data_IF_754587136941
#
_entry.id   IF_754587136941
#
_cell.length_a   1.000
_cell.length_b   1.000
_cell.length_c   1.000
_cell.angle_alpha   90.00
_cell.angle_beta   90.00
_cell.angle_gamma   90.00
#
_symmetry.space_group_name_H-M   'P 1'
#
loop_
_entity.id
_entity.type
_entity.pdbx_description
1 polymer ?
#
# COMPACT_ATOMS: atom_id res chain seq x y z
N UNK A 1 30.29 -7.10 -2.82
CA UNK A 1 29.33 -5.88 -2.93
C UNK A 1 28.41 -6.82 -3.92
N UNK A 2 26.96 -7.17 -3.27
CA UNK A 2 26.13 -7.93 -3.79
C UNK A 2 25.62 -6.77 -4.91
N UNK A 3 25.34 -7.38 -6.50
CA UNK A 3 25.01 -6.87 -7.23
C UNK A 3 23.02 -6.28 -6.70
N UNK A 4 22.97 -5.17 -6.83
CA UNK A 4 21.37 -4.78 -6.89
C UNK A 4 20.25 -5.36 -7.89
N UNK A 5 20.24 -6.65 -7.88
CA UNK A 5 19.05 -7.16 -8.87
C UNK A 5 18.34 -6.37 -8.60
N UNK A 6 17.98 -5.69 -10.53
CA UNK A 6 16.51 -4.80 -10.70
C UNK A 6 15.43 -5.68 -10.69
N UNK A 7 15.08 -5.28 -9.55
CA UNK A 7 13.69 -6.07 -9.47
C UNK A 7 12.56 -5.40 -10.36
N UNK A 8 11.36 -5.95 -11.07
CA UNK A 8 10.36 -5.49 -11.35
C UNK A 8 9.15 -4.83 -10.98
N UNK A 9 8.49 -3.74 -11.59
CA UNK A 9 7.10 -3.37 -11.15
C UNK A 9 6.77 -4.53 -10.70
N UNK A 10 5.69 -4.25 -9.59
CA UNK A 10 5.27 -5.33 -8.74
C UNK A 10 3.52 -5.12 -9.54
N UNK A 11 2.82 -6.06 -9.49
CA UNK A 11 2.01 -6.70 -10.37
C UNK A 11 1.26 -7.86 -9.22
N UNK A 12 2.08 -8.72 -8.73
CA UNK A 12 1.69 -9.43 -7.87
C UNK A 12 0.96 -9.75 -6.26
N UNK A 13 -0.30 -9.01 -6.61
CA UNK A 13 -0.78 -8.35 -5.42
C UNK A 13 -0.95 -9.19 -4.11
N UNK A 14 -1.41 -10.64 -4.57
CA UNK A 14 -1.36 -12.06 -3.63
C UNK A 14 0.13 -12.15 -3.05
N UNK A 15 0.84 -12.42 -3.49
CA UNK A 15 2.32 -12.56 -2.90
C UNK A 15 2.86 -11.20 -2.34
N UNK A 16 2.28 -9.95 -2.67
CA UNK A 16 2.98 -8.49 -1.79
C UNK A 16 1.62 -9.05 -0.55
N UNK A 17 0.81 -9.09 -0.27
CA UNK A 17 0.29 -9.26 0.73
C UNK A 17 0.22 -10.12 1.84
N UNK A 18 0.25 -12.01 0.93
CA UNK A 18 0.83 -12.93 1.74
C UNK A 18 1.96 -12.83 2.32
N UNK A 19 3.20 -12.53 1.90
CA UNK A 19 4.10 -12.21 2.50
C UNK A 19 4.93 -10.93 3.08
N UNK A 20 3.64 -10.42 4.06
CA UNK A 20 3.89 -8.84 4.08
C UNK A 20 4.88 -7.97 3.65
N UNK A 21 4.94 -8.09 2.50
CA UNK A 21 6.05 -7.26 1.68
C UNK A 21 6.04 -5.72 2.12
N UNK A 22 6.82 -4.79 2.29
CA UNK A 22 7.15 -3.49 3.24
C UNK A 22 6.78 -2.41 1.70
N UNK A 23 5.85 -1.54 2.23
CA UNK A 23 5.53 -1.02 1.21
C UNK A 23 5.88 1.02 1.50
N UNK A 24 6.48 1.49 0.45
CA UNK A 24 6.30 3.24 0.69
C UNK A 24 5.59 3.97 0.17
N UNK A 25 4.26 3.90 0.31
CA UNK A 25 3.47 4.98 0.24
C UNK A 25 3.78 6.83 -0.05
N UNK A 26 3.82 6.99 -1.30
CA UNK A 26 4.62 8.26 -1.60
C UNK A 26 3.26 9.38 -2.16
N UNK A 27 2.16 9.34 -1.39
CA UNK A 27 1.06 9.82 -1.58
C UNK A 27 0.91 10.66 -0.16
N UNK A 28 0.06 11.98 -0.51
CA UNK A 28 0.15 12.98 0.33
C UNK A 28 -0.22 12.48 2.13
N UNK A 29 0.27 12.88 2.82
CA UNK A 29 -0.43 12.36 4.30
C UNK A 29 -1.70 12.78 4.39
N UNK A 30 -2.78 13.25 3.63
CA UNK A 30 -4.27 13.25 4.28
C UNK A 30 -4.86 11.98 3.11
N UNK A 31 -4.27 11.44 2.49
CA UNK A 31 -4.34 10.31 1.47
C UNK A 31 -3.93 9.46 2.22
N UNK A 32 -2.60 8.92 3.13
CA UNK A 32 -2.46 7.50 3.88
C UNK A 32 -3.30 7.73 4.74
N UNK A 33 -3.36 8.79 5.57
CA UNK A 33 -5.03 8.75 7.08
C UNK A 33 -5.80 8.57 6.62
N UNK A 34 -6.47 8.86 5.16
CA UNK A 34 -7.33 8.50 4.73
C UNK A 34 -7.78 6.52 4.62
N UNK A 35 -6.96 6.00 4.30
CA UNK A 35 -6.71 4.30 4.05
C UNK A 35 -5.10 4.04 3.71
N UNK A 36 -4.76 3.04 4.44
CA UNK A 36 -3.37 3.23 3.91
C UNK A 36 -3.09 1.08 4.01
N UNK A 37 -2.44 0.73 3.68
CA UNK A 37 -2.05 -0.87 4.13
C UNK A 37 -1.18 -0.76 5.27
N UNK A 38 -1.46 -2.42 5.91
CA UNK A 38 -0.56 -2.27 7.54
C UNK A 38 0.89 -2.09 7.43
N UNK A 39 1.33 -2.92 6.72
CA UNK A 39 2.83 -2.95 5.97
C UNK A 39 3.40 -1.66 5.81
N UNK A 40 2.68 -0.05 5.27
CA UNK A 40 2.89 0.39 4.28
C UNK A 40 3.50 1.85 5.49
N UNK A 41 4.29 2.18 5.26
CA UNK A 41 4.61 4.16 5.81
C UNK A 41 4.75 4.69 4.35
N UNK A 42 4.29 6.57 5.38
CA UNK A 42 4.36 7.34 4.54
C UNK A 42 5.57 8.14 4.44
N UNK A 43 6.38 8.34 2.93
CA UNK A 43 7.31 9.19 2.61
C UNK A 43 6.66 10.21 1.10
N UNK A 44 6.24 11.39 1.67
CA UNK A 44 5.40 11.54 0.42
C UNK A 44 6.28 12.24 -0.28
N UNK A 45 6.02 11.96 -1.50
CA UNK A 45 6.82 13.14 -2.82
C UNK A 45 5.83 15.00 -2.38
N UNK A 46 5.16 14.74 -1.88
CA UNK A 46 4.26 16.47 -1.84
C UNK A 46 3.54 15.98 -0.51
N UNK A 47 3.21 17.15 0.19
CA UNK A 47 2.95 17.51 1.73
C UNK A 47 1.16 17.66 1.05
N UNK A 48 0.50 18.24 2.03
CA UNK A 48 -1.15 18.35 1.54
C UNK A 48 -1.20 19.73 0.71
N UNK A 49 -0.50 20.63 1.12
CA UNK A 49 -0.71 22.13 0.15
C UNK A 49 -0.05 21.77 -0.83
N UNK A 50 1.27 21.29 -1.09
CA UNK A 50 2.05 21.24 -2.54
C UNK A 50 1.05 20.54 -3.17
N UNK A 51 0.44 18.95 -2.83
CA UNK A 51 -0.81 18.06 -3.47
C UNK A 51 -1.77 18.83 -3.78
N UNK A 52 -2.29 19.83 -2.93
CA UNK A 52 -4.05 20.73 -3.28
C UNK A 52 -3.40 21.26 -4.39
N UNK A 53 -2.00 22.45 -4.76
CA UNK A 53 -1.80 23.17 -5.75
C UNK A 53 -1.87 22.79 -6.92
N UNK A 54 -0.35 21.44 -6.89
CA UNK A 54 -0.40 20.61 -7.68
C UNK A 54 -1.92 20.15 -8.49
N UNK A 55 -2.74 19.61 -7.83
CA UNK A 55 -3.61 18.96 -8.26
C UNK A 55 -4.89 20.21 -8.98
N UNK A 56 -4.98 21.11 -8.40
CA UNK A 56 -5.71 22.50 -8.61
C UNK A 56 -5.08 23.08 -10.09
N UNK A 57 -3.72 23.01 -10.13
CA UNK A 57 -2.85 23.35 -12.08
C UNK A 57 -2.95 21.88 -12.78
N UNK A 58 -3.24 21.05 -12.35
CA UNK A 58 -3.68 20.05 -13.06
C UNK A 58 -5.09 19.79 -13.43
N UNK A 59 -6.06 20.60 -12.79
CA UNK A 59 -7.42 20.22 -13.21
C UNK A 59 -7.62 21.88 -14.71
N UNK A 60 -6.79 22.61 -13.88
CA UNK A 60 -6.94 24.10 -14.84
C UNK A 60 -6.30 24.25 -16.05
N UNK A 61 -5.14 23.96 -16.03
CA UNK A 61 -4.02 24.09 -16.92
C UNK A 61 -3.36 22.57 -17.74
N UNK A 62 -4.03 21.06 -17.17
CA UNK A 62 -3.59 20.62 -17.55
C UNK A 62 -2.11 19.67 -17.38
N UNK A 63 -1.63 18.46 -17.57
CA UNK A 63 -0.21 17.89 -17.38
C UNK A 63 0.86 18.67 -17.28
N UNK A 64 1.67 19.03 -17.96
CA UNK A 64 2.71 19.75 -18.38
C UNK A 64 2.76 20.76 -17.14
N UNK A 65 2.01 21.62 -17.27
CA UNK A 65 1.59 22.68 -16.38
C UNK A 65 1.65 22.01 -14.58
N UNK A 66 0.94 21.23 -14.16
CA UNK A 66 1.22 20.73 -13.16
C UNK A 66 2.66 19.65 -12.61
N UNK A 67 2.88 19.16 -14.12
CA UNK A 67 4.49 18.92 -13.86
C UNK A 67 5.42 19.77 -13.29
N UNK A 68 5.43 21.21 -14.01
CA UNK A 68 6.14 22.27 -14.27
C UNK A 68 6.42 22.67 -12.64
N UNK A 69 5.18 22.58 -11.84
CA UNK A 69 4.76 23.00 -10.94
C UNK A 69 4.76 22.51 -9.70
N UNK A 70 4.77 21.25 -9.83
CA UNK A 70 5.70 19.61 -9.01
C UNK A 70 7.00 19.67 -9.12
N UNK A 71 7.90 20.36 -9.65
CA UNK A 71 9.36 20.62 -9.64
C UNK A 71 9.28 21.42 -8.95
N UNK A 72 8.54 22.89 -9.12
CA UNK A 72 8.74 24.21 -8.58
C UNK A 72 8.50 23.99 -7.19
N UNK A 73 7.51 23.37 -7.34
CA UNK A 73 7.47 23.44 -5.45
C UNK A 73 8.47 22.16 -5.25
N UNK A 74 8.59 20.76 -5.35
CA UNK A 74 9.82 20.26 -4.89
C UNK A 74 11.38 20.30 -5.78
N UNK A 75 12.26 21.31 -4.96
CA UNK A 75 13.02 21.49 -5.56
C UNK A 75 14.38 21.62 -4.36
N UNK A 76 15.64 21.58 -5.17
CA UNK A 76 17.02 22.11 -4.22
C UNK A 76 17.12 20.94 -2.95
N UNK A 77 17.19 21.95 -1.81
CA UNK A 77 17.18 21.00 -0.16
C UNK A 77 15.82 20.63 0.21
N UNK A 78 14.73 20.69 -0.39
CA UNK A 78 13.44 19.85 -0.01
C UNK A 78 13.45 18.51 -0.70
N UNK A 79 13.85 18.75 -2.47
CA UNK A 79 14.02 17.69 -3.10
C UNK A 79 15.22 16.50 -2.49
N UNK A 80 16.54 17.47 -2.20
CA UNK A 80 17.82 16.22 -1.22
C UNK A 80 17.01 15.95 -0.34
N UNK A 81 16.16 16.41 0.31
CA UNK A 81 15.62 15.90 1.93
C UNK A 81 14.85 14.51 1.79
N UNK A 82 14.13 14.69 0.59
CA UNK A 82 13.09 13.81 0.54
C UNK A 82 13.44 12.64 0.09
N UNK A 83 14.39 12.64 -1.24
CA UNK A 83 15.79 11.88 -1.83
C UNK A 83 16.46 10.85 -0.61
N UNK A 84 16.72 11.33 0.40
CA UNK A 84 17.66 11.32 1.46
C UNK A 84 16.87 10.09 2.23
N UNK A 85 15.28 10.53 2.35
CA UNK A 85 14.69 9.73 3.32
C UNK A 85 13.94 8.62 2.53
N UNK A 86 14.13 8.57 1.60
CA UNK A 86 13.18 7.25 0.60
C UNK A 86 14.59 6.10 0.53
N UNK A 87 16.12 7.16 0.21
CA UNK A 87 17.42 6.29 0.41
C UNK A 87 17.36 5.35 1.11
N UNK A 88 17.20 6.13 2.87
CA UNK A 88 17.27 5.39 3.97
C UNK A 88 16.57 4.15 4.38
N UNK A 89 14.95 4.40 3.49
CA UNK A 89 13.95 3.35 3.59
C UNK A 89 14.28 2.71 2.81
N UNK A 90 14.74 2.52 1.84
CA UNK A 90 14.86 1.48 0.62
C UNK A 90 15.94 0.47 0.93
N UNK A 91 16.91 1.26 1.67
CA UNK A 91 18.43 0.43 2.44
C UNK A 91 17.84 -0.60 3.77
N UNK A 92 16.43 0.10 4.55
CA UNK A 92 15.84 -0.51 5.38
C UNK A 92 15.10 -1.92 4.27
N UNK A 93 14.61 -1.92 3.37
CA UNK A 93 13.64 -2.38 3.15
C UNK A 93 13.71 -3.04 2.01
N UNK A 94 14.87 -3.55 1.41
CA UNK A 94 15.24 -4.04 0.26
C UNK A 94 14.92 -4.91 -0.90
N UNK A 95 13.74 -5.47 -0.47
CA UNK A 95 12.70 -5.99 -1.30
C UNK A 95 11.35 -5.11 -1.14
N UNK A 96 11.03 -4.20 -0.80
CA UNK A 96 9.42 -3.58 -0.50
C UNK A 96 9.26 -2.58 -2.05
N UNK A 97 8.18 -1.66 -2.08
CA UNK A 97 7.82 -1.60 -3.15
C UNK A 97 7.33 -0.47 -2.68
N UNK A 98 7.83 0.66 -3.70
CA UNK A 98 6.81 2.43 -3.41
C UNK A 98 5.79 2.61 -4.43
N UNK A 99 4.63 3.01 -4.15
CA UNK A 99 3.42 3.21 -4.79
C UNK A 99 2.85 4.99 -4.15
N UNK A 100 1.85 5.17 -5.66
CA UNK A 100 0.89 6.24 -5.24
C UNK A 100 0.02 5.66 -5.78
N UNK A 101 -1.62 6.73 -5.44
CA UNK A 101 -2.48 6.75 -5.74
C UNK A 101 -3.15 5.57 -6.40
N UNK A 102 -2.62 6.00 -8.27
CA UNK A 102 -2.91 5.04 -9.67
C UNK A 102 -1.60 4.56 -10.07
N UNK A 103 -0.35 4.27 -8.82
CA UNK A 103 0.87 4.22 -9.74
C UNK A 103 1.15 5.02 -10.94
N UNK A 104 0.71 5.81 -11.20
CA UNK A 104 1.20 6.83 -12.45
C UNK A 104 2.33 7.43 -11.83
N UNK A 105 2.56 9.23 -12.45
CA UNK A 105 3.45 10.30 -12.62
C UNK A 105 4.19 10.32 -11.12
N UNK A 106 3.74 10.30 -9.87
CA UNK A 106 3.60 10.47 -8.75
C UNK A 106 5.04 9.44 -8.28
N UNK A 107 4.81 8.22 -8.55
CA UNK A 107 5.61 7.11 -7.99
C UNK A 107 6.62 6.67 -8.76
N UNK A 108 6.69 7.30 -10.38
CA UNK A 108 7.26 7.07 -11.65
C UNK A 108 8.51 8.57 -10.95
N UNK A 109 8.31 9.73 -10.76
CA UNK A 109 9.07 10.80 -10.49
C UNK A 109 10.25 10.01 -9.15
N UNK A 110 9.60 9.53 -8.32
CA UNK A 110 9.95 8.87 -7.09
C UNK A 110 11.40 7.73 -7.37
N UNK A 111 10.59 7.15 -8.40
CA UNK A 111 11.61 6.01 -8.73
C UNK A 111 12.78 6.26 -9.42
N UNK A 112 12.62 7.59 -10.82
CA UNK A 112 13.66 8.36 -11.47
C UNK A 112 14.32 8.84 -10.33
N UNK A 113 13.96 9.95 -9.44
CA UNK A 113 15.21 9.97 -8.08
C UNK A 113 15.49 9.29 -7.50
N UNK A 114 15.22 8.23 -7.29
CA UNK A 114 16.22 6.93 -6.18
C UNK A 114 16.76 6.56 -7.54
N UNK A 115 16.64 6.27 -8.97
CA UNK A 115 17.48 5.79 -9.59
C UNK A 115 18.74 6.68 -10.00
N UNK A 116 17.95 8.11 -10.58
CA UNK A 116 19.67 8.87 -9.94
C UNK A 116 20.43 9.26 -8.81
N UNK A 117 20.10 8.78 -7.94
CA UNK A 117 20.64 8.66 -6.37
C UNK A 117 21.01 7.00 -6.00
N UNK A 118 20.95 6.08 -7.64
CA UNK A 118 21.62 5.31 -7.72
C UNK A 118 21.15 3.45 -7.66
N UNK A 119 20.01 3.91 -6.78
CA UNK A 119 18.84 3.13 -6.09
C UNK A 119 17.83 2.59 -7.30
N UNK A 120 17.71 1.59 -7.66
CA UNK A 120 16.43 1.05 -8.76
C UNK A 120 15.34 0.26 -7.52
N UNK A 121 14.63 1.35 -7.27
CA UNK A 121 13.47 0.20 -6.51
C UNK A 121 12.75 0.54 -7.06
N UNK A 122 11.90 -0.83 -7.33
CA UNK A 122 10.26 -1.52 -8.02
C UNK A 122 9.29 -0.37 -7.62
N UNK A 123 8.61 -0.33 -8.44
CA UNK A 123 6.86 0.65 -8.01
C UNK A 123 5.69 -0.41 -8.38
N UNK A 124 4.30 -0.19 -7.19
CA UNK A 124 3.32 -0.93 -7.72
C UNK A 124 2.91 -0.57 -8.65
N UNK A 125 2.39 -0.99 -9.70
CA UNK A 125 1.80 -0.84 -10.93
C UNK A 125 0.12 -0.76 -10.51
N UNK A 126 -0.64 0.01 -11.20
CA UNK A 126 -1.77 0.76 -10.84
C UNK A 126 -1.51 1.47 -9.12
N UNK A 127 -1.16 1.13 -8.22
CA UNK A 127 -0.74 2.16 -6.57
C UNK A 127 -2.06 1.38 -6.14
N UNK A 128 -2.49 2.12 -5.11
CA UNK A 128 -3.30 2.11 -3.80
C UNK A 128 -4.65 1.27 -4.49
N UNK A 129 -5.13 2.50 -5.34
CA UNK A 129 -6.25 1.70 -6.38
C UNK A 129 -6.48 0.39 -6.41
N UNK A 130 -5.37 -0.31 -7.40
CA UNK A 130 -5.06 -1.74 -7.62
C UNK A 130 -5.34 -2.85 -6.76
N UNK A 131 -3.97 -2.14 -5.54
CA UNK A 131 -3.73 -3.08 -4.46
C UNK A 131 -5.03 -2.95 -3.80
N UNK A 132 -6.20 -2.06 -3.40
CA UNK A 132 -7.06 -2.20 -2.70
C UNK A 132 -8.94 -2.78 -3.60
N UNK A 133 -8.29 -2.55 -4.41
CA UNK A 133 -9.75 -3.30 -5.26
C UNK A 133 -8.91 -4.96 -5.45
N UNK A 134 -7.61 -5.27 -5.22
CA UNK A 134 -7.36 -6.26 -4.98
C UNK A 134 -8.16 -7.33 -3.73
N UNK A 135 -7.59 -6.17 -2.72
CA UNK A 135 -8.56 -7.23 -1.68
C UNK A 135 -9.84 -7.09 -1.61
N UNK A 136 -10.93 -5.92 -1.99
CA UNK A 136 -12.14 -6.10 -2.05
C UNK A 136 -12.96 -7.13 -3.26
N UNK A 137 -11.78 -7.25 -4.44
CA UNK A 137 -11.98 -8.45 -4.87
C UNK A 137 -12.06 -9.64 -4.22
N UNK A 138 -10.98 -9.75 -3.35
CA UNK A 138 -10.67 -11.06 -3.02
C UNK A 138 -11.94 -11.36 -2.01
N UNK A 139 -12.12 -10.28 -0.71
CA UNK A 139 -12.95 -10.33 -0.10
C UNK A 139 -14.47 -10.58 -0.51
N UNK A 140 -15.13 -9.77 -1.71
CA UNK A 140 -16.46 -10.44 -2.24
C UNK A 140 -16.06 -11.71 -2.52
N UNK A 141 -14.89 -12.60 -3.30
CA UNK A 141 -15.19 -14.11 -3.56
C UNK A 141 -15.00 -14.89 -2.41
N UNK A 142 -14.30 -14.05 -1.14
CA UNK A 142 -14.08 -15.51 0.08
C UNK A 142 -15.59 -15.32 0.90
N UNK A 143 -16.33 -14.29 0.53
CA UNK A 143 -17.58 -14.22 0.74
C UNK A 143 -18.80 -15.15 0.28
N UNK A 144 -18.36 -15.75 -1.11
CA UNK A 144 -18.90 -17.07 -1.65
C UNK A 144 -18.84 -18.47 -0.89
N UNK A 145 -17.74 -18.36 0.04
CA UNK A 145 -17.13 -19.68 0.66
C UNK A 145 -17.97 -20.03 1.62
N UNK A 146 -18.00 -21.39 2.03
CA UNK A 146 -19.03 -21.69 2.91
C UNK A 146 -18.51 -21.38 4.57
N UNK A 147 -19.56 -20.67 5.18
CA UNK A 147 -18.88 -20.18 6.25
C UNK A 147 -19.60 -20.91 7.83
N UNK A 148 -19.33 -21.19 8.68
CA UNK A 148 -20.02 -21.16 9.60
C UNK A 148 -19.94 -20.21 10.98
N UNK A 149 -20.77 -19.68 11.24
CA UNK A 149 -21.25 -18.31 12.05
C UNK A 149 -21.27 -19.57 13.15
N UNK A 150 -19.96 -18.79 14.24
CA UNK A 150 -20.07 -19.28 16.13
C UNK A 150 -20.42 -18.28 16.82
N UNK A 151 -22.14 -18.74 16.92
CA UNK A 151 -22.58 -17.61 17.95
C UNK A 151 -22.80 -18.42 19.48
N UNK A 152 -22.94 -17.03 20.05
CA UNK A 152 -23.06 -17.78 21.57
C UNK A 152 -23.02 -16.50 22.54
N UNK A 153 -23.30 -16.40 24.09
CA UNK A 153 -23.21 -15.36 24.90
C UNK A 153 -21.82 -14.76 25.54
N UNK A 154 -21.65 -13.81 25.65
CA UNK A 154 -20.30 -13.45 26.56
C UNK A 154 -20.01 -14.39 27.14
N UNK A 155 -18.87 -14.26 27.43
CA UNK A 155 -17.83 -15.29 28.61
C UNK A 155 -18.05 -17.21 28.07
N UNK A 156 -18.88 -16.98 27.01
CA UNK A 156 -18.85 -18.32 26.37
C UNK A 156 -17.69 -19.05 25.64
N UNK A 157 -16.33 -18.31 25.36
CA UNK A 157 -15.63 -19.14 25.29
C UNK A 157 -15.22 -19.18 23.66
N UNK A 158 -16.18 -18.39 22.81
CA UNK A 158 -16.59 -18.42 21.71
C UNK A 158 -14.94 -18.12 20.46
N UNK A 159 -14.37 -16.80 21.24
CA UNK A 159 -12.97 -16.10 20.72
C UNK A 159 -11.59 -16.89 21.30
N UNK A 160 -11.89 -18.00 22.08
CA UNK A 160 -10.62 -19.05 22.05
C UNK A 160 -10.95 -20.22 21.16
N UNK A 161 -12.22 -20.63 21.38
CA UNK A 161 -12.61 -21.85 20.28
C UNK A 161 -11.98 -21.52 18.73
N UNK A 162 -12.10 -20.26 17.88
CA UNK A 162 -12.17 -19.67 17.05
C UNK A 162 -10.43 -19.36 16.71
N UNK A 163 -9.83 -19.13 17.69
CA UNK A 163 -8.48 -18.69 17.37
C UNK A 163 -7.32 -19.75 17.66
N UNK A 164 -8.19 -20.83 18.35
CA UNK A 164 -7.67 -22.45 17.63
C UNK A 164 -7.87 -23.33 16.42
N UNK A 165 -8.85 -22.70 15.90
CA UNK A 165 -8.82 -23.22 14.27
C UNK A 165 -7.80 -22.08 13.73
N UNK A 166 -7.35 -23.37 12.64
CA UNK A 166 -6.43 -22.80 11.74
C UNK A 166 -6.90 -21.82 10.59
N UNK A 167 -8.16 -22.05 10.17
CA UNK A 167 -9.24 -20.76 9.66
C UNK A 167 -10.08 -20.16 10.25
N UNK A 168 -9.97 -19.93 11.42
CA UNK A 168 -10.72 -19.22 11.87
C UNK A 168 -10.42 -17.45 12.59
N UNK A 169 -11.38 -17.10 11.84
CA UNK A 169 -11.27 -15.26 11.80
C UNK A 169 -12.12 -15.21 12.73
N UNK A 170 -11.00 -14.18 14.20
CA UNK A 170 -11.82 -13.59 14.60
C UNK A 170 -12.05 -11.91 14.16
N UNK A 171 -13.71 -12.11 14.20
CA UNK A 171 -14.38 -10.60 13.44
C UNK A 171 -14.89 -10.10 14.88
N UNK A 172 -14.76 -10.42 16.26
CA UNK A 172 -15.29 -9.68 17.17
C UNK A 172 -14.52 -8.61 18.16
N UNK A 173 -13.78 -7.93 17.31
CA UNK A 173 -12.76 -6.68 17.42
C UNK A 173 -13.59 -5.59 16.69
N UNK A 174 -15.14 -6.38 16.03
CA UNK A 174 -16.12 -5.47 15.59
C UNK A 174 -17.27 -6.67 15.55
N UNK A 175 -17.62 -7.30 16.97
CA UNK A 175 -18.96 -7.64 17.30
C UNK A 175 -19.51 -9.15 16.02
N UNK A 176 -18.80 -9.59 15.96
CA UNK A 176 -19.78 -10.58 15.34
C UNK A 176 -18.39 -11.60 14.76
N UNK A 177 -18.05 -13.16 15.02
CA UNK A 177 -17.75 -14.55 14.91
C UNK A 177 -17.82 -15.33 13.90
N UNK A 178 -16.82 -15.20 12.50
CA UNK A 178 -17.34 -16.12 11.76
C UNK A 178 -16.29 -16.79 11.64
N UNK A 179 -16.16 -18.79 11.32
CA UNK A 179 -15.24 -19.42 10.76
C UNK A 179 -15.53 -19.95 9.41
N UNK A 180 -14.46 -20.53 9.17
CA UNK A 180 -14.45 -20.80 7.88
C UNK A 180 -14.39 -22.54 8.02
N UNK A 181 -15.42 -23.57 7.92
CA UNK A 181 -15.05 -25.03 7.64
C UNK A 181 -15.03 -25.31 6.46
N UNK A 182 -13.85 -25.38 5.98
CA UNK A 182 -14.00 -26.37 4.56
C UNK A 182 -14.84 -27.66 4.65
N UNK A 183 -15.99 -28.02 4.09
CA UNK A 183 -16.55 -29.08 4.36
C UNK A 183 -16.72 -30.21 3.75
N UNK A 184 -15.40 -30.76 3.91
CA UNK A 184 -14.78 -32.09 3.25
C UNK A 184 -15.49 -33.11 4.50
N UNK A 185 -16.45 -33.84 4.45
CA UNK A 185 -17.22 -35.15 4.69
C UNK A 185 -18.19 -34.69 5.56
N UNK A 186 -19.35 -34.24 4.81
CA UNK A 186 -20.70 -35.34 4.97
C UNK A 186 -20.98 -35.78 4.16
#
# INVERSE_FOLDING_TARGET
MSATREREDGQDYRRIFLQDIPLIDVRAPVEFQQGAFANAVNLPLMNDDERQAVGTCYKQQGQQAAIALGHSLVNGRLREQRTAAWLAQCAQWPEGYIYCFRGGLRSQLVQQWLREAGVAYPRITGGYKALRNFLLTTLEQSAELPMVLIGGNTGSGKTLLVNELADGVDLEGRRTTAVHLLAERW
#
